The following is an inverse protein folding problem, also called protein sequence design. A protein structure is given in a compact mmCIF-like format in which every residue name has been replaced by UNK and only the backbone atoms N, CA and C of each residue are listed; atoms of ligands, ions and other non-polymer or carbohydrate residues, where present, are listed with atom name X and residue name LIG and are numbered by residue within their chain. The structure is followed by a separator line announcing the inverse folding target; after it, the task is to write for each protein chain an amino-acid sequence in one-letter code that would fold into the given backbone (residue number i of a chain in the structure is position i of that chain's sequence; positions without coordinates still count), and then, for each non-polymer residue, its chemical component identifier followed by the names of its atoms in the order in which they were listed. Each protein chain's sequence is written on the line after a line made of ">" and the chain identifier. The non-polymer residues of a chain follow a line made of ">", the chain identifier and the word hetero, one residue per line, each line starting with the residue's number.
data_IF_192366581996
#
_entry.id   IF_192366581996
#
_cell.length_a   1.000
_cell.length_b   1.000
_cell.length_c   1.000
_cell.angle_alpha   90.00
_cell.angle_beta   90.00
_cell.angle_gamma   90.00
#
_symmetry.space_group_name_H-M   'P 1'
#
loop_
_entity.id
_entity.type
_entity.pdbx_description
1 polymer ?
#
# COMPACT_ATOMS: atom_id res chain seq x y z
N UNK A 1 -4.41 -9.70 -7.19
CA UNK A 1 -3.79 -8.57 -8.23
C UNK A 1 -5.03 -8.34 -9.18
N UNK A 2 -5.57 -7.26 -8.60
CA UNK A 2 -7.12 -6.61 -9.33
C UNK A 2 -7.24 -5.26 -9.76
N UNK A 3 -6.42 -4.28 -9.12
CA UNK A 3 -6.54 -2.87 -9.41
C UNK A 3 -5.78 -2.86 -10.78
N UNK A 4 -4.63 -3.37 -11.15
CA UNK A 4 -4.01 -3.59 -12.56
C UNK A 4 -4.65 -3.68 -13.85
N UNK A 5 -5.56 -4.70 -13.33
CA UNK A 5 -6.02 -5.47 -14.58
C UNK A 5 -7.70 -4.35 -14.75
N UNK A 6 -8.29 -3.43 -14.10
CA UNK A 6 -9.46 -2.57 -13.98
C UNK A 6 -8.85 -1.43 -14.85
N UNK A 7 -7.33 -0.83 -14.39
CA UNK A 7 -6.97 0.23 -14.63
C UNK A 7 -6.47 -0.39 -16.66
N UNK A 8 -6.28 -1.89 -16.69
CA UNK A 8 -5.53 -1.79 -18.44
C UNK A 8 -7.11 -1.87 -19.10
N UNK A 9 -8.24 -1.50 -18.76
CA UNK A 9 -9.51 -1.55 -19.62
C UNK A 9 -9.72 -0.32 -20.02
N UNK A 10 -9.54 0.87 -19.12
CA UNK A 10 -9.87 2.17 -19.31
C UNK A 10 -8.71 2.68 -20.13
N UNK A 11 -8.83 2.45 -21.50
CA UNK A 11 -7.68 3.36 -22.88
C UNK A 11 -7.90 4.44 -22.67
N UNK A 12 -7.42 5.35 -21.92
CA UNK A 12 -7.38 6.72 -21.31
C UNK A 12 -5.95 7.34 -21.24
N UNK A 13 -4.73 6.51 -21.78
CA UNK A 13 -3.52 7.08 -21.91
C UNK A 13 -2.56 8.11 -22.40
N UNK A 14 -4.06 8.59 -23.09
CA UNK A 14 -3.12 10.01 -23.47
C UNK A 14 -3.08 11.26 -22.52
N UNK A 15 -4.37 11.27 -21.30
CA UNK A 15 -4.17 12.69 -20.68
C UNK A 15 -3.72 12.60 -18.91
N UNK A 16 -3.22 11.53 -18.94
CA UNK A 16 -2.58 11.52 -17.59
C UNK A 16 -1.44 12.21 -17.51
N UNK A 17 -0.63 12.32 -18.45
CA UNK A 17 0.91 12.85 -18.17
C UNK A 17 0.48 14.69 -17.87
N UNK A 18 -0.84 14.99 -18.89
CA UNK A 18 -0.80 16.80 -17.75
C UNK A 18 -1.83 16.86 -16.89
N UNK A 19 -2.27 15.80 -16.57
CA UNK A 19 -3.72 16.61 -15.50
C UNK A 19 -2.75 16.17 -13.93
N UNK A 20 -1.40 15.62 -14.07
CA UNK A 20 -0.88 14.79 -12.64
C UNK A 20 0.59 15.80 -12.31
N UNK A 21 0.88 16.77 -12.76
CA UNK A 21 2.11 17.66 -13.08
C UNK A 21 1.81 18.53 -11.54
N UNK A 22 0.20 18.54 -11.34
CA UNK A 22 -0.44 18.88 -10.07
C UNK A 22 -0.64 18.52 -8.86
N UNK A 23 -0.55 17.43 -8.90
CA UNK A 23 -1.05 16.21 -7.49
C UNK A 23 -0.06 16.36 -6.83
N UNK A 24 -0.47 17.18 -5.60
CA UNK A 24 0.06 17.42 -4.39
C UNK A 24 0.63 16.26 -4.11
N UNK A 25 1.44 16.34 -3.51
CA UNK A 25 2.24 15.05 -2.97
C UNK A 25 1.70 14.33 -2.00
N UNK A 26 1.03 15.52 -1.25
CA UNK A 26 0.57 14.91 0.10
C UNK A 26 -0.72 15.20 -0.35
N UNK A 27 -1.90 14.03 -0.05
CA UNK A 27 -3.21 14.19 0.04
C UNK A 27 -3.82 12.39 -0.15
N UNK A 28 -4.72 12.73 -0.41
CA UNK A 28 -5.51 11.08 0.14
C UNK A 28 -5.35 10.06 -0.96
N UNK A 29 -5.29 11.05 -1.71
CA UNK A 29 -5.05 9.86 -3.66
C UNK A 29 -3.49 10.22 -3.59
N UNK A 30 -2.85 10.76 -3.27
CA UNK A 30 -1.03 10.73 -3.65
C UNK A 30 -0.58 9.58 -3.59
N UNK A 31 -0.92 8.08 -2.81
CA UNK A 31 -0.53 7.23 -2.98
C UNK A 31 -1.04 6.67 -4.67
N UNK A 32 -1.66 6.63 -4.46
CA UNK A 32 -2.67 5.92 -5.96
C UNK A 32 -2.37 6.82 -7.07
N UNK A 33 -1.79 7.98 -7.22
CA UNK A 33 -1.15 8.37 -8.61
C UNK A 33 -0.21 8.37 -8.64
N UNK A 34 0.97 8.21 -7.40
CA UNK A 34 2.09 7.72 -7.73
C UNK A 34 2.24 7.01 -8.37
N UNK A 35 1.35 5.15 -7.90
CA UNK A 35 1.86 4.00 -8.25
C UNK A 35 1.11 4.46 -9.76
N UNK A 36 0.25 4.87 -10.06
CA UNK A 36 -0.52 4.94 -11.88
C UNK A 36 0.90 5.45 -12.71
N UNK A 37 0.94 6.81 -12.13
CA UNK A 37 2.38 7.50 -13.17
C UNK A 37 3.61 6.18 -13.83
N UNK A 38 4.05 5.34 -12.19
CA UNK A 38 5.04 4.60 -12.80
C UNK A 38 4.48 3.29 -13.30
N UNK A 39 3.92 2.56 -13.24
CA UNK A 39 2.84 2.36 -14.34
C UNK A 39 2.75 2.82 -15.59
N UNK A 40 2.27 3.94 -16.11
CA UNK A 40 2.47 4.55 -17.03
C UNK A 40 3.73 4.40 -17.72
N UNK A 41 4.67 4.73 -16.83
CA UNK A 41 6.29 4.94 -17.33
C UNK A 41 6.69 3.46 -17.51
N UNK A 42 6.52 2.67 -16.61
CA UNK A 42 6.45 0.95 -17.75
C UNK A 42 5.96 0.93 -18.83
N UNK A 43 4.50 0.87 -19.04
CA UNK A 43 4.10 0.47 -19.98
C UNK A 43 4.29 1.20 -21.55
N UNK A 44 5.41 2.66 -21.40
CA UNK A 44 5.87 3.31 -22.37
C UNK A 44 7.19 2.77 -22.52
N UNK A 45 7.40 1.72 -21.52
CA UNK A 45 8.96 0.80 -21.61
C UNK A 45 9.89 1.43 -21.18
N UNK A 46 9.89 3.43 -20.35
CA UNK A 46 10.92 4.11 -19.86
C UNK A 46 10.65 3.87 -18.01
N UNK A 47 11.54 2.31 -17.76
CA UNK A 47 11.93 1.87 -16.89
C UNK A 47 12.35 2.83 -15.95
N UNK A 48 13.39 3.59 -16.36
CA UNK A 48 13.87 4.55 -15.68
C UNK A 48 13.03 6.00 -14.91
N UNK A 49 11.96 6.47 -15.20
CA UNK A 49 11.47 7.37 -14.94
C UNK A 49 10.08 6.59 -13.73
N UNK A 50 9.82 5.53 -14.31
CA UNK A 50 9.44 4.56 -13.44
C UNK A 50 9.83 4.40 -11.71
N UNK A 51 11.14 4.28 -11.95
CA UNK A 51 11.57 4.22 -10.45
C UNK A 51 11.63 5.69 -9.45
N UNK A 52 11.31 6.70 -10.35
CA UNK A 52 11.26 7.89 -9.38
C UNK A 52 9.59 7.82 -8.33
N UNK A 53 8.35 7.81 -9.00
CA UNK A 53 7.04 7.68 -8.36
C UNK A 53 7.38 6.32 -7.53
N UNK A 54 7.87 5.28 -7.95
CA UNK A 54 7.85 4.49 -6.70
C UNK A 54 8.70 4.20 -5.95
N UNK A 55 10.13 5.15 -6.09
CA UNK A 55 10.69 5.05 -4.88
C UNK A 55 10.12 6.04 -4.11
N UNK A 56 9.46 7.15 -4.23
CA UNK A 56 8.70 8.34 -3.43
C UNK A 56 8.04 7.41 -2.72
N UNK A 57 6.94 6.04 -3.20
CA UNK A 57 6.06 5.30 -2.87
C UNK A 57 6.62 4.18 -1.11
N UNK A 58 7.68 3.65 -2.06
CA UNK A 58 8.44 2.78 -0.85
C UNK A 58 8.38 2.87 0.65
N UNK A 59 8.73 4.24 0.63
CA UNK A 59 9.13 4.69 2.20
C UNK A 59 7.81 5.40 2.98
N UNK A 60 6.46 5.60 1.96
CA UNK A 60 5.67 5.27 3.04
C UNK A 60 4.45 4.59 3.96
N UNK A 61 3.72 4.69 4.39
CA UNK A 61 2.50 3.75 5.14
C UNK A 61 2.55 2.44 4.80
N UNK A 62 3.51 0.97 5.14
CA UNK A 62 3.34 -0.08 4.28
C UNK A 62 2.01 -0.63 4.48
N UNK A 63 0.97 -0.62 5.20
CA UNK A 63 -0.08 -0.76 4.70
C UNK A 63 -0.59 -0.26 4.18
N UNK A 64 -0.81 0.24 3.27
CA UNK A 64 -1.22 1.14 2.27
C UNK A 64 -1.15 0.01 1.09
N UNK A 65 -2.08 -0.08 0.42
CA UNK A 65 -1.96 -0.96 -0.57
C UNK A 65 -0.99 -0.92 -2.24
N UNK A 66 -0.80 0.36 -2.31
CA UNK A 66 -0.23 1.21 -3.66
C UNK A 66 1.19 1.34 -2.68
N UNK A 67 1.49 1.35 -1.61
CA UNK A 67 2.70 1.54 -1.02
C UNK A 67 3.36 -0.31 -1.06
N UNK A 68 2.29 -0.92 -0.50
CA UNK A 68 3.32 -2.67 -1.11
C UNK A 68 2.68 -2.98 -2.90
N UNK A 69 2.23 -2.61 -3.43
CA UNK A 69 2.59 -2.69 -4.70
C UNK A 69 4.02 -2.12 -5.24
N UNK A 70 4.22 -1.10 -4.99
CA UNK A 70 5.47 0.06 -5.01
C UNK A 70 6.48 -0.98 -4.73
N UNK A 71 6.34 -1.47 -3.60
CA UNK A 71 8.04 -2.47 -3.04
C UNK A 71 8.11 -3.88 -3.87
N UNK A 72 6.96 -4.28 -4.79
CA UNK A 72 7.39 -5.18 -5.68
C UNK A 72 7.82 -4.81 -6.99
N UNK A 73 6.82 -3.40 -7.86
CA UNK A 73 7.28 -2.89 -8.90
C UNK A 73 8.30 -2.39 -8.81
N UNK A 74 9.01 -1.52 -8.29
CA UNK A 74 10.68 -1.03 -7.99
C UNK A 74 11.43 -1.89 -8.13
N UNK A 75 11.71 -2.98 -7.71
CA UNK A 75 12.38 -3.99 -7.85
C UNK A 75 12.12 -4.74 -9.24
N UNK A 76 11.07 -4.72 -9.56
CA UNK A 76 10.67 -5.39 -10.60
C UNK A 76 11.44 -4.36 -11.93
N UNK A 77 11.40 -2.86 -12.03
CA UNK A 77 11.95 -1.80 -13.00
C UNK A 77 13.46 -2.21 -12.69
N UNK A 78 13.93 -2.17 -11.79
CA UNK A 78 15.53 -2.02 -11.41
C UNK A 78 15.96 -3.60 -12.59
N UNK A 79 15.44 -4.68 -12.24
CA UNK A 79 15.55 -5.91 -13.00
C UNK A 79 15.73 -6.27 -14.33
N UNK A 80 14.78 -5.30 -14.92
CA UNK A 80 14.15 -4.82 -16.41
C UNK A 80 15.43 -3.81 -17.13
N UNK A 81 15.73 -3.03 -16.02
CA UNK A 81 16.91 -2.26 -15.82
C UNK A 81 18.84 -3.06 -15.82
N UNK A 82 18.14 -4.43 -15.81
CA UNK A 82 19.62 -5.10 -15.89
C UNK A 82 21.01 -5.39 -14.30
N UNK A 83 19.88 -4.05 -13.31
CA UNK A 83 20.41 -3.99 -12.00
C UNK A 83 19.74 -4.90 -11.17
N UNK A 84 20.10 -6.36 -11.12
CA UNK A 84 20.01 -7.28 -10.23
C UNK A 84 20.19 -7.38 -9.28
N UNK A 85 21.81 -6.81 -8.72
CA UNK A 85 21.83 -7.27 -7.00
C UNK A 85 21.02 -5.98 -6.86
N UNK A 86 20.86 -5.03 -7.50
CA UNK A 86 19.73 -4.34 -6.41
C UNK A 86 18.20 -4.46 -6.43
N UNK A 87 18.00 -4.80 -7.45
CA UNK A 87 16.53 -5.84 -7.74
C UNK A 87 16.48 -6.84 -6.33
N UNK A 88 17.22 -7.60 -6.41
CA UNK A 88 17.21 -8.44 -4.98
C UNK A 88 17.53 -8.10 -3.66
N UNK A 89 18.30 -7.44 -3.63
CA UNK A 89 18.55 -6.21 -2.12
C UNK A 89 16.59 -5.65 -2.12
N UNK A 90 16.20 -5.03 -2.91
CA UNK A 90 14.94 -4.73 -2.62
C UNK A 90 13.90 -5.56 -2.59
N UNK A 91 13.98 -6.80 -2.96
CA UNK A 91 12.61 -7.92 -3.04
C UNK A 91 12.77 -8.43 -1.73
N UNK A 92 14.24 -8.43 -0.82
CA UNK A 92 14.29 -8.83 0.05
C UNK A 92 13.82 -7.87 1.49
N UNK A 93 13.80 -6.37 0.50
CA UNK A 93 13.27 -5.88 2.04
C UNK A 93 12.00 -5.80 1.36
N UNK A 94 11.47 -5.68 0.41
CA UNK A 94 9.57 -6.33 0.74
C UNK A 94 9.30 -7.14 1.20
N UNK A 95 9.81 -8.63 0.93
CA UNK A 95 9.45 -9.94 2.10
C UNK A 95 9.57 -9.81 3.21
N UNK A 96 10.62 -9.05 3.73
CA UNK A 96 11.07 -8.71 5.27
C UNK A 96 9.84 -8.10 5.97
N UNK A 97 9.65 -7.05 5.02
CA UNK A 97 8.08 -5.51 5.44
C UNK A 97 6.82 -6.18 5.44
N UNK A 98 6.52 -7.39 4.37
CA UNK A 98 5.57 -8.10 4.43
C UNK A 98 5.38 -9.25 5.73
N UNK A 99 6.47 -9.48 5.61
CA UNK A 99 6.11 -10.96 6.84
C UNK A 99 6.07 -10.17 7.88
N UNK A 100 6.58 -8.87 8.47
CA UNK A 100 5.99 -8.37 9.52
C UNK A 100 4.99 -7.76 10.00
N UNK A 101 4.03 -7.61 8.49
CA UNK A 101 2.65 -6.78 8.49
C UNK A 101 1.78 -8.15 8.95
N UNK A 102 2.38 -9.64 8.14
CA UNK A 102 1.52 -10.44 8.15
C UNK A 102 1.35 -10.92 9.73
N UNK A 103 2.51 -10.91 10.26
CA UNK A 103 2.61 -11.33 11.95
C UNK A 103 1.62 -10.34 12.84
N UNK A 104 1.72 -9.08 12.41
CA UNK A 104 0.91 -8.11 13.16
C UNK A 104 -0.88 -8.43 12.70
N UNK A 105 -1.10 -9.10 11.66
CA UNK A 105 -2.18 -9.52 11.25
C UNK A 105 -2.36 -10.78 11.88
N UNK A 106 -1.79 -11.70 11.98
CA UNK A 106 -1.76 -13.24 12.65
C UNK A 106 -2.01 -12.85 14.12
N UNK A 107 -1.71 -11.97 14.75
CA UNK A 107 -1.72 -11.48 16.23
C UNK A 107 -3.14 -10.90 16.57
N UNK A 108 -3.21 -10.15 15.54
CA UNK A 108 -4.78 -9.70 16.05
C UNK A 108 -5.78 -10.40 15.77
N UNK A 109 -5.62 -11.09 14.66
CA UNK A 109 -6.32 -12.43 14.44
C UNK A 109 -7.00 -13.23 15.49
N UNK A 110 -5.27 -13.88 16.17
CA UNK A 110 -5.46 -14.40 17.67
C UNK A 110 -5.82 -13.69 18.53
N UNK A 111 -5.71 -12.38 18.74
CA UNK A 111 -6.40 -11.81 20.10
C UNK A 111 -7.80 -11.61 19.82
N UNK A 112 -8.43 -11.64 18.60
CA UNK A 112 -10.12 -11.53 18.06
C UNK A 112 -10.72 -12.80 18.42
N UNK A 113 -9.63 -13.93 18.35
CA UNK A 113 -10.35 -15.41 18.54
C UNK A 113 -10.01 -15.89 19.82
N UNK A 114 -9.50 -15.14 20.56
CA UNK A 114 -9.41 -15.14 22.52
C UNK A 114 -10.20 -14.67 22.60
N UNK A 115 -11.27 -13.49 22.60
CA UNK A 115 -12.14 -12.67 22.95
C UNK A 115 -11.21 -11.34 24.12
N UNK A 116 -10.27 -11.29 23.33
CA UNK A 116 -9.26 -10.33 23.88
C UNK A 116 -9.72 -8.84 23.33
N UNK A 117 -10.12 -8.81 21.86
CA UNK A 117 -10.68 -7.47 21.33
C UNK A 117 -11.86 -7.25 22.05
N UNK A 118 -12.67 -7.87 22.52
CA UNK A 118 -14.11 -7.66 23.14
C UNK A 118 -13.86 -6.72 24.59
N UNK A 119 -12.64 -7.85 25.18
CA UNK A 119 -12.71 -7.51 26.78
C UNK A 119 -11.70 -6.16 26.44
N UNK A 120 -10.97 -5.65 25.94
CA UNK A 120 -10.57 -4.60 25.58
C UNK A 120 -11.56 -3.47 25.06
N UNK A 121 -12.02 -3.74 24.48
CA UNK A 121 -13.59 -2.94 24.29
C UNK A 121 -14.32 -2.45 25.34
N UNK A 122 -14.23 -3.42 25.94
CA UNK A 122 -15.51 -3.34 26.90
C UNK A 122 -14.28 -2.44 28.15
N UNK A 123 -13.30 -3.00 28.66
CA UNK A 123 -12.92 -2.29 29.53
C UNK A 123 -12.67 -0.59 29.45
N UNK A 124 -12.10 -0.24 28.11
CA UNK A 124 -11.82 0.95 27.67
C UNK A 124 -13.53 1.88 27.83
N UNK A 125 -14.40 0.96 27.04
CA UNK A 125 -15.77 1.99 27.67
C UNK A 125 -16.28 1.72 28.82
N UNK A 126 -15.91 1.02 29.92
CA UNK A 126 -16.20 1.05 31.07
C UNK A 126 -15.69 1.92 31.49
N UNK A 127 -14.11 2.69 31.57
CA UNK A 127 -13.62 3.95 32.17
C UNK A 127 -14.04 5.52 31.64
N UNK A 128 -14.96 5.40 30.34
CA UNK A 128 -15.50 6.17 29.52
C UNK A 128 -16.61 6.43 30.27
N UNK A 129 -17.42 5.17 30.54
CA UNK A 129 -18.76 5.70 30.56
C UNK A 129 -19.87 4.12 31.01
N UNK A 130 -20.30 3.88 32.92
CA UNK A 130 -20.63 3.45 34.01
C UNK A 130 -21.50 2.69 32.67
N UNK A 131 -22.45 3.24 32.00
CA UNK A 131 -23.85 2.61 31.18
C UNK A 131 -23.76 2.23 29.63
N UNK A 132 -22.53 1.63 29.38
CA UNK A 132 -22.65 1.32 28.00
C UNK A 132 -23.16 -0.25 27.63
N UNK A 133 -23.40 -0.73 28.74
CA UNK A 133 -24.02 -2.01 28.54
C UNK A 133 -25.73 -1.90 27.54
N UNK A 134 -26.39 -0.68 28.16
CA UNK A 134 -27.54 -0.34 27.75
C UNK A 134 -27.70 -0.02 26.35
N UNK A 135 -26.61 0.23 25.89
CA UNK A 135 -26.81 1.05 24.74
C UNK A 135 -26.43 0.22 23.62
N UNK A 136 -25.88 -1.18 23.64
CA UNK A 136 -26.03 -2.25 22.67
C UNK A 136 -26.96 -2.90 22.67
N UNK A 137 -27.77 -2.87 23.23
CA UNK A 137 -29.06 -3.84 23.25
C UNK A 137 -30.13 -3.17 22.05
N UNK A 138 -30.34 -2.08 21.74
CA UNK A 138 -31.10 -1.39 20.98
C UNK A 138 -30.69 -1.24 19.39
#
# INVERSE_FOLDING_TARGET
>A
MVLGSIMLQSADYGHAQQAFDRVRLEGPYSNRALLSTGWAEVSAHDYEKALVPWGMLIGRDATDAAVQEAKLALPFAYSRLQLYGRAALLYGQALDSFGKELEKVDASVRSIRAGNFLKALVREEIKQDNLWVVRLRI
#
